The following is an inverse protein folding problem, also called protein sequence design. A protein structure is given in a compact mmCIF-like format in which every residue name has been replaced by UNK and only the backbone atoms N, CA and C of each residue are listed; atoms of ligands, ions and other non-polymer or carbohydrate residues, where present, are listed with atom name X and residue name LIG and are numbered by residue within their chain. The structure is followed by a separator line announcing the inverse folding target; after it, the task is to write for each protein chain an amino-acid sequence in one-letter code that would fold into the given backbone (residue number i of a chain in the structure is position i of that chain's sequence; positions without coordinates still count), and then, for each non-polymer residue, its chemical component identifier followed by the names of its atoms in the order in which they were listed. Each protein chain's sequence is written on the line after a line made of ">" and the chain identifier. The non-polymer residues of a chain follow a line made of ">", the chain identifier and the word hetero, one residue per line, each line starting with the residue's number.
data_IF_696785594990
#
_entry.id   IF_696785594990
#
_cell.length_a   1.000
_cell.length_b   1.000
_cell.length_c   1.000
_cell.angle_alpha   90.00
_cell.angle_beta   90.00
_cell.angle_gamma   90.00
#
_symmetry.space_group_name_H-M   'P 1'
#
loop_
_entity.id
_entity.type
_entity.pdbx_description
1 polymer ?
#
# COMPACT_ATOMS: atom_id res chain seq x y z
N UNK A 1 -4.01 -19.48 -21.19
CA UNK A 1 -2.51 -18.57 -20.52
C UNK A 1 -3.16 -17.00 -21.26
N UNK A 2 -2.70 -16.05 -20.21
CA UNK A 2 -2.96 -14.75 -20.37
C UNK A 2 -1.97 -14.43 -21.39
N UNK A 3 -1.85 -13.60 -22.35
CA UNK A 3 -0.94 -12.83 -23.04
C UNK A 3 -0.36 -11.57 -22.26
N UNK A 4 0.95 -10.88 -22.89
CA UNK A 4 1.71 -9.84 -22.48
C UNK A 4 0.86 -9.23 -22.97
N UNK A 5 -0.08 -9.03 -23.85
CA UNK A 5 -0.74 -7.67 -24.38
C UNK A 5 -1.74 -7.53 -24.21
N UNK A 6 -2.47 -8.66 -23.33
CA UNK A 6 -3.95 -8.90 -22.47
C UNK A 6 -3.47 -8.64 -20.89
N UNK A 7 -2.51 -8.52 -20.50
CA UNK A 7 -1.79 -7.95 -18.94
C UNK A 7 -1.33 -6.35 -19.63
N UNK A 8 -1.04 -5.87 -20.56
CA UNK A 8 -0.86 -4.39 -20.55
C UNK A 8 -1.95 -3.44 -21.18
N UNK A 9 -2.91 -4.12 -21.70
CA UNK A 9 -4.47 -4.10 -21.77
C UNK A 9 -5.06 -3.77 -20.34
N UNK A 10 -5.03 -4.76 -19.80
CA UNK A 10 -5.78 -5.00 -18.18
C UNK A 10 -5.37 -3.65 -17.14
N UNK A 11 -3.80 -3.78 -17.54
CA UNK A 11 -3.17 -2.56 -16.69
C UNK A 11 -3.37 -1.31 -16.68
N UNK A 12 -2.93 -0.95 -18.10
CA UNK A 12 -3.24 0.34 -18.56
C UNK A 12 -5.12 1.03 -18.74
N UNK A 13 -5.59 -0.03 -18.37
CA UNK A 13 -7.27 0.00 -17.98
C UNK A 13 -7.86 1.00 -16.69
N UNK A 14 -8.68 1.80 -16.89
CA UNK A 14 -8.83 2.49 -15.57
C UNK A 14 -9.14 1.79 -14.70
N UNK A 15 -9.59 0.66 -14.40
CA UNK A 15 -9.96 0.28 -13.39
C UNK A 15 -8.34 -0.12 -12.49
N UNK A 16 -7.13 -0.29 -13.19
CA UNK A 16 -6.15 -0.12 -12.60
C UNK A 16 -5.28 0.90 -13.24
N UNK A 17 -4.54 1.27 -13.72
CA UNK A 17 -4.24 2.87 -13.81
C UNK A 17 -4.79 3.76 -13.60
N UNK A 18 -6.12 4.04 -13.80
CA UNK A 18 -6.70 4.87 -13.54
C UNK A 18 -7.43 4.95 -12.32
N UNK A 19 -7.15 3.77 -11.51
CA UNK A 19 -7.76 3.69 -9.89
C UNK A 19 -6.67 3.86 -9.48
N UNK A 20 -5.16 3.42 -9.48
CA UNK A 20 -4.12 3.84 -8.72
C UNK A 20 -3.95 5.24 -9.09
N UNK A 21 -4.20 5.84 -10.02
CA UNK A 21 -4.46 7.14 -10.17
C UNK A 21 -4.45 8.46 -8.86
N UNK A 22 -5.74 7.69 -8.84
CA UNK A 22 -6.85 8.80 -8.50
C UNK A 22 -6.49 8.19 -6.42
N UNK A 23 -5.84 7.36 -6.67
CA UNK A 23 -5.87 6.12 -5.30
C UNK A 23 -4.40 7.06 -4.73
N UNK A 24 -3.48 7.29 -5.41
CA UNK A 24 -2.40 7.65 -4.87
C UNK A 24 -2.03 9.12 -4.84
N UNK A 25 -2.86 9.76 -5.76
CA UNK A 25 -2.60 11.40 -5.86
C UNK A 25 -3.42 12.32 -5.19
N UNK A 26 -4.81 11.72 -5.12
CA UNK A 26 -5.56 12.71 -4.55
C UNK A 26 -5.88 11.99 -3.00
N UNK A 27 -6.39 13.26 -2.35
CA UNK A 27 -6.31 12.98 -0.65
C UNK A 27 -8.24 12.55 -0.27
N UNK A 28 -8.84 12.25 -1.33
CA UNK A 28 -10.41 11.39 -1.34
C UNK A 28 -10.00 10.22 -0.90
N UNK A 29 -8.49 9.37 -0.96
CA UNK A 29 -8.47 8.34 -0.82
C UNK A 29 -8.19 7.98 0.98
N UNK A 30 -8.38 7.59 1.47
CA UNK A 30 -8.39 6.73 2.80
C UNK A 30 -6.48 6.14 2.91
N UNK A 31 -6.65 5.68 1.92
CA UNK A 31 -4.84 4.85 2.09
C UNK A 31 -3.93 5.90 1.93
N UNK A 32 -3.91 6.93 1.00
CA UNK A 32 -3.55 8.04 0.74
C UNK A 32 -3.05 8.82 2.36
N UNK A 33 -4.36 8.85 2.48
CA UNK A 33 -4.47 10.14 3.64
C UNK A 33 -3.49 9.33 5.04
N UNK A 34 -3.83 8.17 5.22
CA UNK A 34 -3.13 7.29 6.14
C UNK A 34 -1.31 7.84 5.84
N UNK A 35 -1.12 6.94 4.44
CA UNK A 35 0.23 7.31 4.58
C UNK A 35 1.36 8.80 4.68
N UNK A 36 0.16 9.85 4.56
CA UNK A 36 0.56 10.91 4.96
C UNK A 36 0.67 11.31 6.61
N UNK A 37 -0.22 10.95 7.28
CA UNK A 37 -0.17 11.13 8.54
C UNK A 37 0.29 10.38 9.69
N UNK A 38 1.23 8.98 9.06
CA UNK A 38 2.03 8.09 9.77
C UNK A 38 3.21 8.54 9.46
N UNK A 39 3.73 9.77 9.21
CA UNK A 39 5.14 10.53 9.02
C UNK A 39 5.33 11.78 10.18
N UNK A 40 3.92 11.70 10.48
CA UNK A 40 4.24 12.90 12.47
C UNK A 40 4.20 11.51 13.15
N UNK A 41 4.68 11.79 14.63
CA UNK A 41 4.83 10.86 15.50
C UNK A 41 2.93 10.72 16.20
N UNK A 42 2.75 10.32 15.10
CA UNK A 42 1.17 9.70 15.97
C UNK A 42 1.20 8.31 15.95
N UNK A 43 0.07 8.32 16.96
CA UNK A 43 0.09 6.06 17.29
C UNK A 43 -0.68 6.14 16.29
N UNK A 44 -0.45 5.02 15.23
CA UNK A 44 -1.05 4.45 13.99
C UNK A 44 -2.66 4.29 14.20
N UNK A 45 -2.84 3.76 15.28
CA UNK A 45 -4.19 3.50 15.84
C UNK A 45 -5.59 4.04 15.83
N UNK A 46 -4.85 5.63 16.76
CA UNK A 46 -5.58 6.69 16.29
C UNK A 46 -5.84 7.65 15.04
N UNK A 47 -4.84 7.51 14.33
CA UNK A 47 -5.36 8.05 13.10
C UNK A 47 -5.65 7.47 11.92
N UNK A 48 -6.14 5.99 11.88
CA UNK A 48 -7.14 5.20 11.34
C UNK A 48 -8.32 5.14 12.02
N UNK A 49 -8.62 5.20 13.22
CA UNK A 49 -9.89 5.46 14.16
C UNK A 49 -10.72 7.21 13.87
N UNK A 50 -9.79 8.07 13.50
CA UNK A 50 -10.14 9.55 12.43
C UNK A 50 -10.33 9.13 11.33
N UNK A 51 -9.73 8.24 10.61
CA UNK A 51 -9.70 8.20 9.17
C UNK A 51 -10.85 7.81 8.66
N UNK A 52 -11.48 6.37 9.19
CA UNK A 52 -12.50 5.28 9.36
C UNK A 52 -11.35 4.11 8.32
N UNK A 53 -12.00 3.21 7.85
CA UNK A 53 -11.57 2.49 7.39
C UNK A 53 -10.32 2.04 6.17
N UNK A 54 -9.23 1.76 6.34
CA UNK A 54 -8.67 2.01 5.59
C UNK A 54 -8.12 0.79 4.95
N UNK A 55 -8.27 0.34 3.92
CA UNK A 55 -8.50 -0.92 3.15
C UNK A 55 -6.88 -1.45 3.05
N UNK A 56 -5.79 -0.79 2.49
CA UNK A 56 -4.33 -0.76 2.55
C UNK A 56 -3.82 -1.39 4.22
N UNK A 57 -4.04 -1.01 5.06
CA UNK A 57 -4.29 -1.58 6.00
C UNK A 57 -3.85 -3.11 6.47
N UNK A 58 -5.42 -3.02 6.13
CA UNK A 58 -5.68 -4.81 5.98
C UNK A 58 -4.93 -5.87 5.25
N UNK A 59 -5.05 -5.22 4.11
CA UNK A 59 -4.66 -6.31 2.69
C UNK A 59 -3.40 -5.96 3.22
N UNK A 60 -2.59 -5.28 3.78
CA UNK A 60 -1.08 -5.77 3.43
C UNK A 60 -0.51 -6.41 4.78
N UNK A 61 -1.39 -6.74 5.74
CA UNK A 61 -1.21 -8.14 6.49
C UNK A 61 -1.51 -8.90 6.01
N UNK A 62 -2.99 -9.36 5.28
CA UNK A 62 -3.39 -10.45 4.31
C UNK A 62 -2.16 -10.94 3.29
N UNK A 63 -1.90 -10.09 2.16
CA UNK A 63 -0.77 -10.34 1.86
C UNK A 63 0.58 -10.67 2.02
N UNK A 64 1.06 -9.94 2.60
CA UNK A 64 2.32 -10.30 3.82
C UNK A 64 2.20 -11.43 4.35
N UNK A 65 1.11 -12.12 5.33
CA UNK A 65 0.74 -13.68 5.89
C UNK A 65 0.27 -14.51 5.22
N UNK A 66 0.47 -14.23 3.45
CA UNK A 66 -0.13 -15.21 2.36
C UNK A 66 0.66 -15.40 1.17
N UNK A 67 1.83 -15.14 1.26
CA UNK A 67 2.77 -14.53 0.24
C UNK A 67 3.11 -16.12 -0.74
N UNK A 68 3.10 -17.29 0.06
CA UNK A 68 2.93 -18.09 -0.73
C UNK A 68 1.60 -18.67 -1.68
N UNK A 69 0.39 -18.10 -1.40
CA UNK A 69 -0.08 -17.48 -2.56
C UNK A 69 -0.23 -16.67 -3.36
N UNK A 70 -0.31 -15.27 -3.11
CA UNK A 70 -0.15 -14.15 -3.37
C UNK A 70 1.62 -13.80 -4.37
N UNK A 71 2.63 -14.67 -3.91
CA UNK A 71 3.75 -13.96 -4.07
C UNK A 71 4.29 -13.35 -3.53
N UNK A 72 5.73 -13.13 -3.34
CA UNK A 72 6.61 -11.88 -2.33
C UNK A 72 6.20 -10.71 -3.60
N UNK A 73 6.33 -9.24 -2.51
CA UNK A 73 6.56 -8.16 -3.01
C UNK A 73 7.64 -7.12 -1.96
N UNK A 74 8.33 -6.73 -2.69
CA UNK A 74 9.19 -5.68 -1.85
C UNK A 74 8.20 -4.58 -1.49
N UNK A 75 6.97 -3.86 -2.27
CA UNK A 75 6.41 -3.02 -1.85
C UNK A 75 5.34 -3.66 -0.60
N UNK A 76 5.13 -4.55 -0.27
CA UNK A 76 3.91 -5.12 0.58
C UNK A 76 4.99 -5.70 1.47
N UNK A 77 6.11 -5.82 2.00
CA UNK A 77 7.21 -6.11 2.52
C UNK A 77 7.12 -4.49 3.51
N UNK A 78 7.71 -3.64 2.55
CA UNK A 78 8.00 -2.26 3.15
C UNK A 78 7.02 -1.71 3.78
N UNK A 79 5.29 -2.02 3.46
CA UNK A 79 3.90 -1.76 3.96
C UNK A 79 4.27 -2.42 5.28
N UNK A 80 4.28 -3.68 5.12
CA UNK A 80 3.84 -4.41 6.51
C UNK A 80 5.12 -3.75 7.48
N UNK A 81 6.41 -3.69 7.35
CA UNK A 81 7.57 -3.21 8.39
C UNK A 81 6.81 -1.96 8.93
N UNK A 82 6.54 -0.87 8.09
CA UNK A 82 6.08 0.48 8.88
C UNK A 82 4.76 0.47 9.80
N UNK A 83 3.53 -0.45 8.95
CA UNK A 83 2.63 -0.30 9.80
C UNK A 83 2.41 -1.58 10.36
N UNK A 84 3.33 -2.39 10.70
CA UNK A 84 3.04 -3.72 11.79
C UNK A 84 4.21 -3.89 12.79
N UNK A 85 5.34 -3.36 11.94
CA UNK A 85 6.95 -3.46 12.80
C UNK A 85 6.84 -2.38 13.21
N UNK A 86 6.24 -1.21 13.04
CA UNK A 86 6.64 -0.05 13.91
C UNK A 86 7.84 0.52 13.37
N UNK A 87 8.51 0.27 12.05
CA UNK A 87 9.88 0.40 11.46
C UNK A 87 9.86 1.62 10.94
N UNK A 88 11.07 2.81 11.19
CA UNK A 88 11.26 4.01 10.84
C UNK A 88 10.74 3.91 9.63
N UNK A 89 9.38 4.90 8.67
CA UNK A 89 9.57 5.03 7.67
C UNK A 89 10.47 5.11 6.41
N UNK A 90 11.29 6.00 6.91
CA UNK A 90 12.73 6.51 5.91
C UNK A 90 13.63 5.88 5.67
N UNK A 91 13.92 4.90 6.96
CA UNK A 91 15.00 3.37 6.70
C UNK A 91 14.27 2.72 5.55
N UNK A 92 12.96 2.14 6.10
CA UNK A 92 12.36 1.66 5.33
C UNK A 92 12.13 1.93 3.64
N UNK A 93 12.07 3.42 3.17
CA UNK A 93 11.88 3.70 2.07
C UNK A 93 13.40 3.71 1.26
N UNK A 94 14.40 3.96 1.74
CA UNK A 94 15.79 3.51 1.47
C UNK A 94 16.15 2.56 1.11
N UNK A 95 16.10 1.46 1.90
CA UNK A 95 16.28 0.30 1.70
C UNK A 95 15.14 -0.42 0.28
N UNK A 96 13.77 0.26 0.10
CA UNK A 96 13.02 -0.12 -1.04
C UNK A 96 13.51 0.49 -2.23
N UNK A 97 13.85 1.51 -2.47
CA UNK A 97 14.59 2.39 -3.40
C UNK A 97 16.09 2.59 -3.35
N UNK A 98 16.92 1.50 -2.70
CA UNK A 98 17.86 1.02 -3.26
C UNK A 98 18.48 -0.58 -4.01
#
# INVERSE_FOLDING_TARGET
>A
MITEAELEETTQSPACYGDMYLTCYFDTSRNRRLGLKIIGRYKLKKVIDKIGTVEGYLSTLTLHSHKEIFGESRVVEAAYKILYLHSDPKIVLDELFS
#
